data_IF_505091084383
#
_entry.id   IF_505091084383
#
_cell.length_a   1.000
_cell.length_b   1.000
_cell.length_c   1.000
_cell.angle_alpha   90.00
_cell.angle_beta   90.00
_cell.angle_gamma   90.00
#
_symmetry.space_group_name_H-M   'P 1'
#
loop_
_entity.id
_entity.type
_entity.pdbx_description
1 polymer ?
#
# COMPACT_ATOMS: atom_id res chain seq x y z
N UNK A 1 3.50 10.75 11.07
CA UNK A 1 4.42 11.73 10.58
C UNK A 1 5.52 12.11 9.37
N UNK A 2 5.17 12.67 8.34
CA UNK A 2 5.91 12.95 7.18
C UNK A 2 6.91 13.41 7.38
N UNK A 3 7.94 13.34 7.49
CA UNK A 3 8.82 14.30 7.79
C UNK A 3 8.92 15.10 6.38
N UNK A 4 9.17 16.30 6.26
CA UNK A 4 8.90 16.85 5.23
C UNK A 4 10.81 17.09 5.00
N UNK A 5 11.42 16.31 3.88
CA UNK A 5 12.22 16.59 3.62
C UNK A 5 13.10 17.75 3.47
N UNK A 6 14.02 18.40 4.70
CA UNK A 6 14.87 19.70 4.23
C UNK A 6 15.84 19.79 3.34
N UNK A 7 15.17 20.56 2.41
CA UNK A 7 16.11 21.08 0.92
C UNK A 7 17.63 21.82 1.43
N UNK A 8 18.16 21.65 1.60
CA UNK A 8 19.75 22.50 1.67
C UNK A 8 20.25 23.49 0.50
N UNK A 9 19.73 25.28 1.38
CA UNK A 9 19.90 25.67 0.14
C UNK A 9 21.70 26.23 -0.34
N UNK A 10 21.72 26.29 -1.73
CA UNK A 10 22.68 26.78 -2.28
C UNK A 10 23.88 28.33 -2.09
N UNK A 11 24.71 28.61 -1.43
CA UNK A 11 25.65 29.27 -1.28
C UNK A 11 27.13 29.15 -0.59
N UNK A 12 27.66 30.43 -0.31
CA UNK A 12 29.37 30.56 -0.34
C UNK A 12 29.40 29.00 0.64
N UNK A 13 30.38 28.11 0.36
CA UNK A 13 30.68 27.45 1.55
C UNK A 13 29.82 26.15 1.45
N UNK A 14 28.74 26.17 0.59
CA UNK A 14 28.01 24.64 0.76
C UNK A 14 28.11 23.68 0.29
N UNK A 15 28.51 22.51 0.81
CA UNK A 15 28.78 20.94 0.19
C UNK A 15 27.80 20.71 -0.75
N UNK A 16 28.41 20.25 -2.10
CA UNK A 16 27.47 19.47 -2.60
C UNK A 16 28.26 18.31 -3.53
N UNK A 17 27.70 17.38 -3.60
CA UNK A 17 27.81 16.28 -4.74
C UNK A 17 27.41 15.91 -5.95
N UNK A 18 28.59 16.10 -7.03
CA UNK A 18 28.41 16.23 -8.45
C UNK A 18 29.29 15.09 -9.27
N UNK A 19 28.84 14.58 -9.60
CA UNK A 19 29.01 13.49 -10.71
C UNK A 19 30.20 13.86 -11.69
N UNK A 20 31.65 13.04 -11.62
CA UNK A 20 32.55 13.65 -12.07
C UNK A 20 33.14 14.17 -13.38
N UNK A 21 32.13 13.33 -14.62
CA UNK A 21 32.17 13.48 -15.96
C UNK A 21 31.11 14.92 -16.15
N UNK A 22 30.58 15.78 -14.75
CA UNK A 22 29.87 16.34 -15.35
C UNK A 22 30.66 17.73 -15.07
N UNK A 23 31.62 17.99 -13.99
CA UNK A 23 32.56 18.81 -13.74
C UNK A 23 33.79 19.14 -15.13
N UNK A 24 34.31 20.74 -15.13
CA UNK A 24 34.71 20.98 -16.23
C UNK A 24 35.60 22.04 -15.46
N UNK A 25 36.87 21.73 -15.99
CA UNK A 25 37.65 21.29 -17.31
C UNK A 25 37.48 19.70 -16.91
N UNK A 26 37.27 19.10 -18.03
CA UNK A 26 37.18 17.56 -17.78
C UNK A 26 38.62 17.05 -17.65
N UNK A 27 38.68 15.99 -16.00
CA UNK A 27 39.52 15.57 -15.20
C UNK A 27 39.67 14.01 -16.26
N UNK A 28 41.05 13.06 -16.43
CA UNK A 28 40.71 11.98 -16.77
C UNK A 28 40.54 11.28 -15.42
N UNK A 29 39.45 10.14 -15.56
CA UNK A 29 38.49 9.87 -14.73
C UNK A 29 39.33 8.46 -14.58
N UNK A 30 40.33 7.86 -13.58
CA UNK A 30 40.83 6.62 -13.59
C UNK A 30 40.09 5.61 -13.15
N UNK A 31 39.50 5.87 -12.42
CA UNK A 31 38.61 4.87 -11.77
C UNK A 31 36.74 4.69 -12.02
N UNK A 32 35.90 3.42 -12.49
CA UNK A 32 34.74 4.23 -13.25
C UNK A 32 33.99 4.44 -11.49
N UNK A 33 34.47 3.62 -10.52
CA UNK A 33 33.41 3.94 -9.13
C UNK A 33 33.55 4.76 -8.68
N UNK A 34 34.50 5.78 -8.73
CA UNK A 34 34.24 7.45 -8.29
C UNK A 34 33.57 7.76 -9.02
N UNK A 35 32.26 7.63 -8.95
CA UNK A 35 31.08 8.17 -9.75
C UNK A 35 30.72 9.95 -9.50
N UNK A 36 31.00 9.82 -7.91
CA UNK A 36 30.19 11.59 -7.45
C UNK A 36 31.19 11.75 -6.65
N UNK A 37 31.52 13.19 -6.56
CA UNK A 37 32.98 14.42 -6.06
C UNK A 37 32.25 14.97 -4.72
N UNK A 38 32.38 15.20 -3.93
CA UNK A 38 31.87 16.24 -2.89
C UNK A 38 32.45 17.45 -3.03
N UNK A 39 31.82 18.70 -3.53
CA UNK A 39 32.75 20.45 -3.49
C UNK A 39 31.90 21.16 -2.63
N UNK A 40 32.72 22.30 -2.54
CA UNK A 40 32.47 23.31 -1.70
C UNK A 40 32.19 24.45 -3.07
N UNK A 41 30.60 25.04 -2.80
CA UNK A 41 30.48 26.10 -4.13
C UNK A 41 31.17 27.65 -3.37
N UNK A 42 31.19 27.92 -4.53
CA UNK A 42 31.99 29.29 -4.35
C UNK A 42 30.92 30.31 -4.87
N UNK A 43 30.75 30.59 -6.03
CA UNK A 43 29.74 31.26 -6.87
C UNK A 43 28.58 30.66 -7.52
N UNK A 44 27.76 31.86 -8.04
CA UNK A 44 26.81 31.43 -9.25
C UNK A 44 26.85 31.80 -10.55
N UNK A 45 27.76 31.63 -11.68
CA UNK A 45 28.18 32.20 -12.72
C UNK A 45 27.16 31.93 -13.93
N UNK A 46 27.48 32.26 -15.05
CA UNK A 46 27.18 32.09 -16.62
C UNK A 46 28.17 31.50 -17.26
N UNK A 47 27.98 30.27 -17.79
CA UNK A 47 29.39 30.10 -18.38
C UNK A 47 28.98 29.20 -20.05
N UNK A 48 29.62 29.34 -21.08
CA UNK A 48 29.09 28.79 -21.78
C UNK A 48 29.85 27.13 -21.88
N UNK A 49 28.94 26.53 -21.91
CA UNK A 49 28.75 24.97 -21.90
C UNK A 49 28.38 24.04 -23.02
N UNK A 50 28.57 23.26 -23.69
CA UNK A 50 28.51 22.82 -24.79
C UNK A 50 27.83 23.72 -26.13
N UNK A 51 28.73 24.81 -26.26
CA UNK A 51 28.22 26.15 -26.98
C UNK A 51 26.86 26.64 -26.47
N UNK A 52 26.17 26.52 -25.42
CA UNK A 52 25.42 27.53 -25.05
C UNK A 52 25.35 27.49 -23.74
N UNK A 53 24.98 28.89 -23.86
CA UNK A 53 25.16 29.59 -22.12
C UNK A 53 24.02 29.05 -21.26
N UNK A 54 24.72 28.75 -19.82
CA UNK A 54 23.63 27.95 -18.71
C UNK A 54 24.43 28.46 -17.32
N UNK A 55 23.60 28.57 -16.67
CA UNK A 55 23.89 28.92 -15.02
C UNK A 55 24.82 27.81 -14.81
N UNK A 56 25.80 28.52 -14.33
CA UNK A 56 27.03 26.84 -13.38
C UNK A 56 27.00 27.54 -11.94
N UNK A 57 27.44 26.01 -11.27
CA UNK A 57 28.22 26.89 -10.23
C UNK A 57 29.70 26.83 -10.34
N UNK A 58 30.40 27.78 -9.24
CA UNK A 58 31.79 27.32 -9.47
C UNK A 58 32.60 26.57 -7.88
N UNK A 59 33.42 26.12 -7.79
CA UNK A 59 33.68 25.17 -6.60
C UNK A 59 35.04 24.50 -6.90
N UNK A 60 35.39 24.61 -5.73
CA UNK A 60 36.88 23.54 -5.43
C UNK A 60 36.29 21.93 -4.68
N UNK A 61 37.12 21.04 -5.32
CA UNK A 61 36.63 19.85 -4.98
C UNK A 61 37.64 19.42 -3.19
N UNK A 62 36.43 19.32 -2.65
CA UNK A 62 36.92 18.78 -1.31
C UNK A 62 38.43 17.91 -1.50
N UNK A 63 39.42 18.49 -0.50
CA UNK A 63 40.61 18.67 -0.67
C UNK A 63 41.83 18.86 -1.27
N UNK A 64 41.19 19.99 -2.79
CA UNK A 64 41.91 20.43 -3.97
C UNK A 64 41.39 22.02 -3.99
N UNK A 65 41.64 22.36 -3.47
CA UNK A 65 41.92 24.24 -3.28
C UNK A 65 42.31 25.10 -4.54
N UNK A 66 43.12 24.64 -5.24
CA UNK A 66 43.77 25.12 -6.29
C UNK A 66 43.62 24.95 -7.54
N UNK A 67 42.17 24.37 -7.77
CA UNK A 67 42.32 24.16 -8.65
C UNK A 67 40.54 24.68 -8.94
N UNK A 68 39.82 25.86 -9.38
CA UNK A 68 38.67 25.67 -9.46
C UNK A 68 37.99 25.19 -10.85
N UNK A 69 37.13 24.61 -10.59
CA UNK A 69 35.91 23.93 -11.41
C UNK A 69 35.06 24.34 -11.39
N UNK A 70 34.40 24.18 -12.31
CA UNK A 70 32.34 24.74 -12.64
C UNK A 70 31.40 23.73 -13.11
N UNK A 71 30.37 23.27 -13.05
CA UNK A 71 29.05 22.74 -13.11
C UNK A 71 27.84 22.98 -13.61
N UNK A 72 26.78 22.77 -14.53
CA UNK A 72 25.77 22.98 -14.43
C UNK A 72 25.23 22.83 -13.63
N UNK A 73 24.08 23.99 -13.04
CA UNK A 73 22.85 24.23 -11.53
C UNK A 73 22.66 22.97 -11.17
N UNK A 74 21.60 22.24 -12.29
CA UNK A 74 21.13 21.06 -12.53
C UNK A 74 21.84 19.88 -11.93
N UNK A 75 22.93 19.67 -12.06
CA UNK A 75 23.83 18.60 -11.60
C UNK A 75 24.36 18.72 -10.07
N UNK A 76 24.35 19.63 -9.35
CA UNK A 76 24.21 19.86 -8.49
C UNK A 76 23.68 19.08 -7.45
N UNK A 77 24.48 18.60 -6.47
CA UNK A 77 22.94 18.36 -5.47
C UNK A 77 23.54 19.00 -4.23
N UNK A 78 23.00 19.93 -3.21
CA UNK A 78 23.52 20.56 -2.42
C UNK A 78 22.85 18.68 -0.76
N UNK A 79 24.21 19.32 -0.32
CA UNK A 79 23.99 18.35 0.47
C UNK A 79 24.10 18.52 1.93
N UNK A 80 24.96 20.01 2.24
CA UNK A 80 25.42 21.26 3.59
C UNK A 80 24.80 22.11 3.21
N UNK A 81 24.43 22.95 3.79
CA UNK A 81 23.57 24.64 3.90
C UNK A 81 25.67 25.26 3.97
N UNK A 82 26.00 26.31 3.25
CA UNK A 82 27.15 26.94 3.28
C UNK A 82 26.69 28.32 4.63
N UNK A 83 27.53 29.05 4.43
CA UNK A 83 27.24 30.70 4.84
C UNK A 83 25.60 31.04 4.80
N UNK A 84 24.98 31.17 5.48
CA UNK A 84 23.41 31.64 5.94
C UNK A 84 23.27 33.21 5.25
N UNK A 85 24.28 34.16 5.42
CA UNK A 85 24.29 35.32 4.68
C UNK A 85 24.71 35.30 3.15
N UNK A 86 25.29 34.00 2.87
CA UNK A 86 25.90 34.05 1.07
C UNK A 86 25.13 33.01 0.56
N UNK A 87 23.30 33.23 0.70
CA UNK A 87 22.83 32.25 -0.32
C UNK A 87 22.83 33.08 -1.71
N UNK A 88 23.18 32.07 -2.69
CA UNK A 88 22.99 32.62 -4.20
C UNK A 88 21.48 32.42 -4.57
N UNK A 89 20.30 32.10 -3.86
CA UNK A 89 19.25 32.26 -4.29
C UNK A 89 18.51 32.42 -2.65
N UNK A 90 18.40 33.99 -2.29
CA UNK A 90 17.71 34.36 -1.26
C UNK A 90 15.98 34.03 -0.88
N UNK A 91 15.31 33.58 -2.30
CA UNK A 91 13.92 34.12 -2.21
C UNK A 91 13.55 32.02 -1.71
N UNK A 92 14.41 31.61 -1.96
CA UNK A 92 14.41 29.89 -1.07
C UNK A 92 13.75 30.30 0.94
N UNK A 93 13.11 29.13 0.96
CA UNK A 93 12.61 29.57 2.32
C UNK A 93 13.24 28.32 3.23
N UNK A 94 13.78 29.09 4.29
CA UNK A 94 15.28 28.42 4.96
C UNK A 94 14.14 27.74 5.49
N UNK A 95 15.16 26.82 6.75
CA UNK A 95 14.80 25.57 6.88
C UNK A 95 13.32 26.18 8.27
N UNK A 96 13.52 26.88 8.63
CA UNK A 96 12.62 27.68 9.40
C UNK A 96 11.19 28.33 9.38
N UNK A 97 11.04 28.57 7.86
CA UNK A 97 10.33 29.22 7.26
C UNK A 97 8.85 28.12 6.35
N UNK A 98 9.33 26.70 6.56
CA UNK A 98 8.31 25.91 5.66
C UNK A 98 7.90 25.19 6.86
N UNK A 99 7.37 25.66 8.24
CA UNK A 99 6.76 24.81 8.84
C UNK A 99 5.77 25.23 9.61
N UNK A 100 5.17 26.74 9.01
CA UNK A 100 3.97 26.98 9.42
C UNK A 100 3.44 27.63 8.19
N UNK A 101 2.35 26.53 8.38
CA UNK A 101 1.16 26.82 7.44
C UNK A 101 0.51 25.75 6.63
N UNK A 102 1.41 24.87 6.04
CA UNK A 102 0.87 24.02 5.21
C UNK A 102 -0.08 22.64 6.26
N UNK A 103 -1.82 23.41 6.85
CA UNK A 103 -2.87 21.97 7.46
C UNK A 103 -2.78 21.10 6.23
N UNK A 104 -2.50 20.32 6.88
CA UNK A 104 -2.45 18.74 6.27
C UNK A 104 -3.38 18.61 5.48
N UNK A 105 -3.70 19.18 3.99
CA UNK A 105 -5.28 18.71 3.14
C UNK A 105 -5.21 16.85 3.29
N UNK A 106 -6.36 16.67 3.68
CA UNK A 106 -6.44 15.08 3.45
C UNK A 106 -6.52 14.49 2.55
N UNK A 107 -5.92 13.62 2.30
CA UNK A 107 -5.63 12.87 0.90
C UNK A 107 -6.97 12.08 0.70
N UNK A 108 -7.52 12.38 -0.50
CA UNK A 108 -8.83 11.69 -1.18
C UNK A 108 -8.65 10.14 -0.55
N UNK A 109 -7.37 9.54 -0.90
CA UNK A 109 -7.45 7.50 -1.08
C UNK A 109 -7.97 7.43 0.08
N UNK A 110 -7.27 8.24 1.43
CA UNK A 110 -7.66 7.47 2.83
C UNK A 110 -8.39 8.12 3.26
N UNK A 111 -9.69 9.02 2.28
CA UNK A 111 -10.28 10.14 3.36
C UNK A 111 -11.61 9.04 3.38
N UNK A 112 -12.31 9.81 4.78
CA UNK A 112 -13.79 9.14 5.33
C UNK A 112 -14.43 9.15 4.19
N UNK A 113 -14.68 10.81 3.43
CA UNK A 113 -15.45 10.58 2.01
C UNK A 113 -15.54 9.85 1.16
N UNK A 114 -14.13 9.24 0.50
CA UNK A 114 -13.90 8.53 -0.34
C UNK A 114 -15.00 6.97 0.28
N UNK A 115 -15.04 6.70 1.43
CA UNK A 115 -15.49 5.46 1.90
C UNK A 115 -16.95 5.40 2.46
N UNK A 116 -17.53 6.65 2.88
CA UNK A 116 -19.23 6.94 2.57
C UNK A 116 -19.82 6.99 1.10
N UNK A 117 -19.15 7.87 0.57
CA UNK A 117 -19.06 7.91 -1.41
C UNK A 117 -19.55 6.08 -2.01
N UNK A 118 -18.52 5.24 -1.25
CA UNK A 118 -18.44 3.87 -1.70
C UNK A 118 -19.70 3.29 -0.94
N UNK A 119 -20.24 3.09 0.18
CA UNK A 119 -21.47 2.84 1.45
C UNK A 119 -22.41 3.26 0.18
N UNK A 120 -22.83 5.04 -0.17
CA UNK A 120 -23.72 5.29 -0.64
C UNK A 120 -23.98 4.43 -1.82
N UNK A 121 -22.80 4.31 -2.65
CA UNK A 121 -23.26 3.36 -3.89
C UNK A 121 -24.21 2.18 -3.45
N UNK A 122 -23.02 1.21 -2.87
CA UNK A 122 -23.31 -0.30 -2.48
C UNK A 122 -24.87 -0.11 -1.78
N UNK A 123 -25.43 1.36 -1.06
CA UNK A 123 -26.73 1.21 -0.43
C UNK A 123 -27.53 1.35 -1.45
N UNK A 124 -27.11 1.96 -2.79
CA UNK A 124 -28.33 2.27 -3.51
C UNK A 124 -28.94 3.62 -3.68
N UNK A 125 -28.30 4.87 -2.76
CA UNK A 125 -28.46 6.06 -2.53
C UNK A 125 -28.19 6.89 -3.67
N UNK A 126 -26.90 6.71 -4.32
CA UNK A 126 -26.12 7.20 -4.99
C UNK A 126 -26.12 6.25 -6.39
N UNK A 127 -26.75 6.68 -7.62
CA UNK A 127 -27.08 5.69 -8.12
C UNK A 127 -25.67 4.85 -9.26
N UNK A 128 -25.42 3.84 -9.82
CA UNK A 128 -23.95 3.41 -10.08
C UNK A 128 -24.50 3.68 -11.44
N UNK A 129 -24.90 4.14 -12.12
CA UNK A 129 -25.15 4.51 -14.00
C UNK A 129 -25.00 6.49 -13.67
N UNK A 130 -24.65 7.10 -14.56
CA UNK A 130 -24.77 8.04 -14.72
C UNK A 130 -26.22 8.47 -15.42
N UNK A 131 -27.24 8.10 -14.97
CA UNK A 131 -28.80 7.83 -15.84
C UNK A 131 -29.51 9.06 -15.79
N UNK A 132 -29.01 10.11 -15.17
CA UNK A 132 -29.25 11.24 -14.75
C UNK A 132 -30.76 11.58 -13.63
N UNK A 133 -30.67 9.93 -12.88
CA UNK A 133 -31.50 10.28 -11.81
C UNK A 133 -31.36 11.17 -10.31
N UNK A 134 -29.47 11.05 -10.55
CA UNK A 134 -29.34 12.52 -9.79
C UNK A 134 -28.49 13.32 -9.52
N UNK A 135 -28.58 14.71 -10.22
CA UNK A 135 -27.42 15.65 -10.36
C UNK A 135 -26.21 15.32 -9.67
N UNK A 136 -25.30 15.68 -10.36
CA UNK A 136 -23.63 15.93 -9.31
C UNK A 136 -23.31 16.32 -8.08
N UNK A 137 -24.19 18.20 -8.36
CA UNK A 137 -24.41 18.82 -7.08
C UNK A 137 -25.56 18.26 -5.87
N UNK A 138 -26.64 17.28 -6.16
CA UNK A 138 -27.57 16.56 -5.40
C UNK A 138 -26.40 15.62 -4.28
N UNK A 139 -25.44 15.09 -5.11
CA UNK A 139 -24.61 13.95 -4.79
C UNK A 139 -23.39 14.26 -3.96
N UNK A 140 -23.16 15.84 -4.47
CA UNK A 140 -22.29 16.27 -3.08
C UNK A 140 -22.73 17.07 -2.04
N UNK A 141 -23.69 17.15 -2.04
CA UNK A 141 -24.67 17.99 -1.12
C UNK A 141 -25.40 16.67 0.30
N UNK A 142 -24.62 14.98 -0.50
CA UNK A 142 -25.71 14.04 0.62
C UNK A 142 -24.92 14.42 1.74
N UNK A 143 -23.10 14.32 2.05
CA UNK A 143 -22.46 14.49 2.93
C UNK A 143 -21.39 15.99 3.00
N UNK A 144 -21.75 16.40 4.72
CA UNK A 144 -20.77 17.43 4.73
C UNK A 144 -19.30 17.57 4.45
N UNK A 145 -19.10 15.71 4.56
CA UNK A 145 -17.96 15.32 4.62
C UNK A 145 -16.95 15.39 3.22
N UNK A 146 -17.61 16.06 1.90
CA UNK A 146 -17.84 15.90 0.23
C UNK A 146 -17.33 17.25 0.24
N UNK A 147 -17.60 18.48 1.20
CA UNK A 147 -17.37 20.15 1.03
C UNK A 147 -15.88 20.30 1.32
N UNK A 148 -15.21 18.83 1.86
CA UNK A 148 -13.65 19.06 2.13
C UNK A 148 -12.44 19.19 1.07
N UNK A 149 -13.59 19.10 -0.06
CA UNK A 149 -12.62 18.55 -1.37
C UNK A 149 -13.19 19.52 -2.81
N UNK A 150 -12.55 19.20 -3.70
CA UNK A 150 -12.54 20.46 -4.93
C UNK A 150 -14.10 19.58 -5.64
N UNK A 151 -14.96 20.13 -5.39
CA UNK A 151 -15.94 19.70 -6.78
C UNK A 151 -15.55 19.37 -7.98
N UNK A 152 -14.84 20.12 -8.73
CA UNK A 152 -14.58 20.11 -10.17
C UNK A 152 -13.58 18.93 -9.99
N UNK A 153 -12.99 17.86 -8.85
CA UNK A 153 -12.54 16.83 -9.48
C UNK A 153 -13.51 15.77 -8.59
N UNK A 154 -14.92 16.14 -7.93
CA UNK A 154 -15.61 14.92 -7.66
C UNK A 154 -16.29 13.96 -8.71
N UNK A 155 -16.81 14.77 -9.70
CA UNK A 155 -17.25 13.69 -10.42
C UNK A 155 -16.11 12.73 -11.11
N UNK A 156 -15.04 12.86 -11.82
CA UNK A 156 -14.11 12.38 -12.00
C UNK A 156 -13.45 10.60 -10.94
N UNK A 157 -13.84 11.55 -9.81
CA UNK A 157 -13.89 10.75 -8.41
C UNK A 157 -14.78 9.58 -8.11
N UNK A 158 -16.10 9.79 -8.27
CA UNK A 158 -17.06 9.01 -8.28
C UNK A 158 -17.11 8.17 -9.30
N UNK A 159 -16.84 8.44 -10.70
CA UNK A 159 -16.75 7.75 -11.86
C UNK A 159 -15.78 6.27 -12.04
N UNK A 160 -14.59 7.00 -11.36
CA UNK A 160 -13.72 6.52 -10.90
C UNK A 160 -14.30 4.90 -9.59
N UNK A 161 -14.62 5.45 -8.87
CA UNK A 161 -15.58 4.49 -7.85
C UNK A 161 -16.37 3.49 -8.27
N UNK A 162 -17.28 4.04 -9.40
CA UNK A 162 -18.35 3.43 -10.17
C UNK A 162 -17.88 2.41 -11.08
N UNK A 163 -16.46 2.58 -11.58
CA UNK A 163 -16.21 1.58 -12.70
C UNK A 163 -14.87 1.00 -11.87
N UNK A 164 -14.49 0.73 -10.41
CA UNK A 164 -13.71 -0.06 -9.96
C UNK A 164 -14.70 -0.80 -8.76
N UNK A 165 -16.38 -0.63 -8.60
CA UNK A 165 -17.22 -1.52 -8.37
C UNK A 165 -17.39 -2.33 -9.70
N UNK A 166 -17.62 -2.14 -11.07
CA UNK A 166 -17.95 -2.30 -11.63
C UNK A 166 -17.22 -3.52 -12.13
N UNK A 167 -16.09 -3.08 -12.25
CA UNK A 167 -15.01 -4.26 -12.76
C UNK A 167 -14.46 -5.43 -11.73
N UNK A 168 -14.73 -5.03 -10.00
CA UNK A 168 -15.00 -5.99 -9.37
C UNK A 168 -16.07 -7.13 -9.25
N UNK A 169 -17.57 -6.35 -9.89
CA UNK A 169 -18.64 -7.64 -10.22
C UNK A 169 -18.25 -8.48 -11.10
N UNK A 170 -17.73 -7.63 -12.41
CA UNK A 170 -17.21 -8.66 -13.60
C UNK A 170 -16.58 -9.57 -13.03
N UNK A 171 -15.51 -9.46 -12.66
CA UNK A 171 -14.43 -10.13 -11.95
C UNK A 171 -14.39 -11.42 -10.85
N UNK A 172 -15.69 -10.88 -10.00
CA UNK A 172 -16.80 -12.15 -9.27
C UNK A 172 -17.56 -12.91 -10.11
N UNK A 173 -17.99 -12.61 -11.34
CA UNK A 173 -18.57 -13.80 -11.69
C UNK A 173 -18.18 -13.94 -12.72
N UNK A 174 -17.13 -13.44 -13.39
CA UNK A 174 -16.14 -14.58 -13.84
C UNK A 174 -15.45 -15.47 -13.09
N UNK A 175 -14.86 -15.65 -11.76
CA UNK A 175 -14.09 -16.32 -10.91
C UNK A 175 -15.22 -17.21 -10.78
N UNK A 176 -16.77 -17.05 -10.39
CA UNK A 176 -17.40 -17.82 -10.30
C UNK A 176 -17.96 -18.39 -11.07
N UNK A 177 -18.31 -18.36 -12.82
CA UNK A 177 -18.48 -19.21 -13.44
C UNK A 177 -17.22 -20.00 -13.46
N UNK A 178 -16.05 -19.66 -13.67
CA UNK A 178 -14.92 -20.66 -13.53
C UNK A 178 -14.65 -21.65 -12.46
N UNK A 179 -14.95 -21.44 -11.31
CA UNK A 179 -15.43 -21.90 -10.44
C UNK A 179 -16.45 -23.34 -10.72
N UNK A 180 -18.02 -23.05 -11.20
CA UNK A 180 -18.97 -24.01 -11.44
C UNK A 180 -18.21 -24.41 -12.32
N UNK A 181 -17.60 -23.92 -13.35
CA UNK A 181 -17.29 -24.83 -14.65
C UNK A 181 -16.00 -25.70 -14.27
N UNK A 182 -15.35 -25.29 -13.23
CA UNK A 182 -14.36 -26.36 -12.39
C UNK A 182 -15.16 -27.34 -11.51
N UNK A 183 -15.94 -27.07 -11.08
CA UNK A 183 -16.83 -28.17 -10.28
C UNK A 183 -17.45 -29.09 -10.86
N UNK A 184 -17.99 -28.88 -12.40
CA UNK A 184 -18.96 -29.45 -13.18
C UNK A 184 -18.09 -30.81 -13.53
N UNK A 185 -16.82 -30.08 -14.30
CA UNK A 185 -15.44 -31.31 -14.56
C UNK A 185 -14.94 -31.95 -13.82
N UNK A 186 -15.06 -31.58 -12.33
CA UNK A 186 -13.98 -32.05 -11.19
C UNK A 186 -15.27 -32.75 -10.29
N UNK A 187 -15.84 -33.54 -10.98
CA UNK A 187 -16.53 -34.41 -9.90
C UNK A 187 -15.28 -34.68 -8.43
N UNK A 188 -15.58 -34.24 -7.42
CA UNK A 188 -14.79 -34.96 -6.44
C UNK A 188 -14.35 -36.94 -5.71
N UNK A 189 -13.57 -37.00 -5.88
CA UNK A 189 -13.41 -38.04 -5.11
C UNK A 189 -13.97 -38.97 -3.91
N UNK A 190 -14.91 -39.57 -3.95
CA UNK A 190 -15.96 -40.10 -3.08
C UNK A 190 -14.36 -40.66 -1.83
N UNK A 191 -13.63 -41.30 -2.07
CA UNK A 191 -11.92 -41.41 -0.91
C UNK A 191 -11.39 -40.82 -0.93
N UNK A 192 -10.97 -40.61 0.05
CA UNK A 192 -8.81 -40.26 0.04
C UNK A 192 -8.43 -40.94 -0.12
N UNK A 193 -6.62 -40.64 -0.64
CA UNK A 193 -6.08 -41.61 -0.95
C UNK A 193 -5.34 -42.37 0.03
N UNK A 194 -5.94 -42.03 1.24
CA UNK A 194 -6.17 -43.21 2.28
C UNK A 194 -6.97 -44.23 2.30
N UNK A 195 -7.88 -44.38 1.58
CA UNK A 195 -8.78 -45.53 1.00
C UNK A 195 -10.30 -45.25 2.15
N UNK A 196 -10.49 -44.36 3.04
CA UNK A 196 -11.84 -43.65 3.82
C UNK A 196 -12.37 -42.92 2.67
N UNK A 197 -13.80 -42.57 3.31
CA UNK A 197 -14.02 -41.29 2.30
C UNK A 197 -14.02 -40.30 2.64
N UNK A 198 -14.13 -38.94 2.44
CA UNK A 198 -13.77 -37.70 2.20
C UNK A 198 -14.57 -37.41 3.48
N UNK A 199 -14.16 -36.33 4.26
CA UNK A 199 -14.16 -35.60 5.51
C UNK A 199 -15.31 -34.76 5.20
N UNK A 200 -15.46 -34.39 4.20
CA UNK A 200 -16.13 -33.04 3.79
C UNK A 200 -17.66 -33.96 3.24
N UNK A 201 -18.46 -33.52 3.98
CA UNK A 201 -20.05 -33.82 3.78
C UNK A 201 -20.12 -35.55 3.54
N UNK A 202 -19.30 -35.81 4.55
CA UNK A 202 -19.33 -37.19 5.38
C UNK A 202 -20.42 -37.34 6.51
N UNK A 203 -21.10 -37.74 6.52
CA UNK A 203 -22.22 -37.90 8.09
C UNK A 203 -21.19 -38.51 9.09
N UNK A 204 -19.98 -38.53 9.01
CA UNK A 204 -19.45 -38.43 10.52
C UNK A 204 -18.94 -36.86 10.78
N UNK A 205 -18.79 -35.98 9.70
CA UNK A 205 -18.78 -34.18 9.69
C UNK A 205 -20.10 -33.95 10.17
N UNK A 206 -21.12 -34.18 9.55
CA UNK A 206 -22.26 -33.41 10.42
C UNK A 206 -22.65 -33.51 11.63
N UNK A 207 -22.72 -34.94 12.00
CA UNK A 207 -22.45 -35.34 13.33
C UNK A 207 -21.77 -34.89 14.34
N UNK A 208 -20.97 -34.71 13.98
CA UNK A 208 -19.68 -33.91 14.32
C UNK A 208 -19.74 -32.47 15.09
N UNK A 209 -20.50 -31.92 14.26
CA UNK A 209 -20.83 -30.45 14.30
C UNK A 209 -21.48 -30.45 15.66
N UNK A 210 -22.68 -31.19 15.84
CA UNK A 210 -23.47 -31.95 17.01
C UNK A 210 -22.91 -31.86 18.58
N UNK A 211 -21.52 -32.75 18.36
CA UNK A 211 -21.40 -33.09 19.29
C UNK A 211 -20.20 -32.72 19.60
N UNK A 212 -19.52 -31.65 18.96
CA UNK A 212 -18.70 -30.71 19.00
C UNK A 212 -18.57 -30.14 20.05
N UNK A 213 -19.59 -28.95 20.31
CA UNK A 213 -20.39 -28.03 21.26
C UNK A 213 -20.24 -28.79 22.50
N UNK A 214 -20.47 -30.20 22.87
CA UNK A 214 -20.48 -31.06 24.37
C UNK A 214 -19.07 -31.45 24.18
N UNK A 215 -18.26 -31.56 23.03
CA UNK A 215 -16.79 -32.08 23.40
C UNK A 215 -16.05 -30.78 24.15
N UNK A 216 -16.31 -29.67 23.15
CA UNK A 216 -15.64 -28.54 23.95
C UNK A 216 -15.63 -28.29 25.15
N UNK A 217 -17.02 -28.25 26.04
CA UNK A 217 -17.29 -27.99 27.34
C UNK A 217 -16.70 -28.90 28.31
N UNK A 218 -16.21 -30.01 28.27
CA UNK A 218 -15.60 -31.17 29.17
C UNK A 218 -13.98 -31.25 28.64
N UNK A 219 -13.40 -30.31 28.99
CA UNK A 219 -11.86 -29.97 29.48
C UNK A 219 -11.42 -31.69 29.70
N UNK A 220 -11.46 -32.66 29.71
CA UNK A 220 -10.97 -34.00 30.12
C UNK A 220 -11.44 -35.03 29.25
N UNK A 221 -12.52 -34.95 27.91
CA UNK A 221 -12.67 -35.35 27.23
C UNK A 221 -11.82 -35.44 25.96
N UNK A 222 -11.55 -36.95 25.96
CA UNK A 222 -10.16 -37.11 24.50
C UNK A 222 -11.25 -37.48 23.28
N UNK A 223 -10.46 -37.26 22.46
CA UNK A 223 -10.71 -37.21 20.78
C UNK A 223 -11.32 -38.95 21.04
N UNK A 224 -10.74 -39.51 21.35
CA UNK A 224 -10.84 -41.13 21.38
C UNK A 224 -12.34 -41.51 22.20
N UNK A 225 -12.75 -40.63 23.04
CA UNK A 225 -14.07 -41.17 23.38
C UNK A 225 -15.28 -40.45 22.85
N UNK A 226 -14.67 -39.58 21.69
CA UNK A 226 -15.77 -38.86 21.16
C UNK A 226 -15.64 -39.56 19.97
N UNK A 227 -14.93 -40.41 19.60
CA UNK A 227 -14.60 -41.51 18.32
C UNK A 227 -15.19 -42.63 18.49
N UNK A 228 -15.13 -42.93 19.91
CA UNK A 228 -16.19 -44.24 20.02
C UNK A 228 -17.73 -44.46 20.27
N UNK A 229 -17.93 -43.04 20.45
CA UNK A 229 -19.10 -42.33 21.18
C UNK A 229 -20.71 -42.67 20.22
N UNK A 230 -20.15 -42.90 18.65
CA UNK A 230 -21.03 -43.36 17.27
C UNK A 230 -20.32 -44.22 16.22
N UNK A 231 -20.99 -44.74 15.85
CA UNK A 231 -20.40 -46.25 14.82
C UNK A 231 -20.00 -45.07 13.60
N UNK A 232 -20.63 -44.35 13.41
CA UNK A 232 -20.15 -43.25 11.88
C UNK A 232 -18.81 -43.12 12.01
N UNK A 233 -18.20 -42.52 13.02
CA UNK A 233 -17.11 -41.97 13.41
C UNK A 233 -15.23 -42.91 13.12
N UNK A 234 -16.18 -44.63 13.75
CA UNK A 234 -14.87 -45.67 13.79
C UNK A 234 -15.04 -46.71 12.11
N UNK A 235 -16.13 -45.85 12.02
CA UNK A 235 -16.46 -47.30 10.77
C UNK A 235 -15.87 -46.46 9.36
N UNK A 236 -16.20 -44.77 9.30
CA UNK A 236 -15.75 -44.01 8.63
C UNK A 236 -13.93 -43.56 8.03
N UNK A 237 -13.63 -43.81 9.37
CA UNK A 237 -12.36 -42.74 9.39
C UNK A 237 -11.42 -43.74 10.73
N UNK A 238 -10.78 -43.72 10.39
CA UNK A 238 -8.95 -44.15 11.59
C UNK A 238 -8.99 -43.15 12.25
N UNK A 239 -8.79 -43.69 14.05
CA UNK A 239 -9.09 -42.67 14.90
C UNK A 239 -7.94 -41.43 14.64
N UNK A 240 -6.42 -41.61 13.93
CA UNK A 240 -5.31 -40.64 13.47
C UNK A 240 -5.63 -39.38 12.62
N UNK A 241 -6.73 -40.33 11.77
CA UNK A 241 -7.55 -39.04 10.32
C UNK A 241 -8.79 -38.12 11.72
N UNK A 242 -9.71 -39.15 12.23
CA UNK A 242 -10.46 -38.55 13.08
C UNK A 242 -10.39 -37.22 14.15
N UNK A 243 -8.69 -37.66 14.85
CA UNK A 243 -8.66 -36.65 16.06
C UNK A 243 -8.10 -35.64 14.82
N UNK A 244 -7.80 -35.31 13.52
CA UNK A 244 -7.15 -34.43 12.56
C UNK A 244 -7.91 -33.72 12.03
N UNK A 245 -9.43 -34.44 11.93
CA UNK A 245 -10.21 -33.45 11.34
C UNK A 245 -10.96 -32.83 12.95
N UNK A 246 -11.24 -33.56 13.63
CA UNK A 246 -11.69 -32.63 15.15
C UNK A 246 -10.74 -31.26 15.41
N UNK A 247 -9.54 -31.40 15.31
CA UNK A 247 -8.90 -29.97 15.44
C UNK A 247 -8.64 -29.04 14.22
N UNK A 248 -9.00 -29.99 12.95
CA UNK A 248 -9.46 -28.94 12.10
C UNK A 248 -10.73 -28.03 11.91
N UNK A 249 -11.69 -28.84 12.79
CA UNK A 249 -13.25 -27.74 12.47
C UNK A 249 -13.08 -26.99 13.32
N UNK A 250 -12.21 -27.04 14.93
CA UNK A 250 -11.84 -26.42 16.21
C UNK A 250 -11.00 -25.44 15.84
N UNK A 251 -10.21 -25.14 14.48
CA UNK A 251 -9.50 -24.06 13.83
C UNK A 251 -10.27 -23.50 13.36
N UNK A 252 -10.91 -23.89 12.93
CA UNK A 252 -11.96 -23.32 11.63
C UNK A 252 -13.15 -22.12 12.73
N UNK A 253 -13.41 -23.13 13.34
CA UNK A 253 -14.40 -21.78 14.34
C UNK A 253 -14.31 -20.76 15.19
N UNK A 254 -12.50 -21.19 15.18
CA UNK A 254 -11.55 -19.83 16.32
C UNK A 254 -10.93 -19.12 15.42
N UNK A 255 -11.17 -19.49 13.69
CA UNK A 255 -11.12 -18.59 12.98
C UNK A 255 -12.45 -17.90 12.46
N UNK A 256 -13.00 -18.29 12.35
CA UNK A 256 -14.58 -17.21 12.24
C UNK A 256 -14.79 -16.72 13.39
N UNK A 257 -14.80 -16.96 13.97
CA UNK A 257 -14.67 -15.94 15.57
C UNK A 257 -13.88 -15.18 15.74
N UNK A 258 -12.74 -15.52 15.30
CA UNK A 258 -11.59 -14.04 15.00
C UNK A 258 -12.42 -13.04 13.96
N UNK A 259 -12.10 -13.99 12.99
CA UNK A 259 -12.84 -12.54 11.66
C UNK A 259 -13.93 -12.07 11.88
N UNK A 260 -15.20 -12.70 12.80
CA UNK A 260 -16.96 -11.89 13.59
C UNK A 260 -16.03 -10.62 13.85
N UNK A 261 -15.13 -11.08 15.36
CA UNK A 261 -14.70 -9.70 16.02
C UNK A 261 -13.92 -8.76 15.51
N UNK A 262 -13.23 -9.29 14.55
CA UNK A 262 -12.55 -7.92 14.09
C UNK A 262 -13.34 -7.49 13.02
N UNK A 263 -14.14 -7.99 12.38
CA UNK A 263 -15.38 -7.00 11.64
C UNK A 263 -16.44 -5.67 12.60
N UNK A 264 -16.43 -6.53 13.53
CA UNK A 264 -17.65 -5.78 14.53
C UNK A 264 -16.38 -4.61 15.38
N UNK A 265 -15.28 -4.80 15.09
CA UNK A 265 -13.84 -3.62 15.35
C UNK A 265 -13.79 -3.82 17.00
N UNK A 266 -14.44 -5.18 17.48
CA UNK A 266 -13.56 -5.49 18.90
C UNK A 266 -11.92 -6.48 18.36
N UNK A 267 -11.28 -5.56 19.28
CA UNK A 267 -9.61 -6.09 19.33
C UNK A 267 -9.65 -7.24 19.98
N UNK A 268 -9.88 -8.46 19.02
CA UNK A 268 -9.54 -9.54 20.10
C UNK A 268 -8.66 -9.67 21.37
#
# INVERSE_FOLDING_TARGET
MARMKYKPRAGEGAKASILTKMIYPKRAVNDPKEASVIVVLISEEEKSVNRRQQQCYTFYIEGDTSNICYAIKRYVHVTEEGDPSKLFDPSLPGPHQQIIGAAEKEKWRKSKAKRLLYEFLMDGIVPMEDDGTMSLEDIYAIDPEFSKFDFDKFKGRLNRIRFNIMELDIRANDDLEAFQNFKSNHKPSLFSHKGYIQWQGSTAQELLWDDLDEYLKDPNSKPKDLWLKRKEYHDEFPLDAFRDKIKQEIRTEKYLRTRAARAEGKNA
#
